data_IF_631947941428
#
_entry.id   IF_631947941428
#
_cell.length_a   1.000
_cell.length_b   1.000
_cell.length_c   1.000
_cell.angle_alpha   90.00
_cell.angle_beta   90.00
_cell.angle_gamma   90.00
#
_symmetry.space_group_name_H-M   'P 1'
#
loop_
_entity.id
_entity.type
_entity.pdbx_description
1 polymer ?
#
# COMPACT_ATOMS: atom_id res chain seq x y z
N UNK A 1 -22.89 58.87 -27.31
CA UNK A 1 -22.85 57.56 -25.88
C UNK A 1 -21.43 56.51 -26.53
N UNK A 2 -21.07 56.13 -26.83
CA UNK A 2 -19.88 54.78 -27.10
C UNK A 2 -19.89 53.93 -26.41
N UNK A 3 -20.55 52.94 -26.93
CA UNK A 3 -20.94 51.77 -26.50
C UNK A 3 -19.87 50.49 -26.03
N UNK A 4 -18.82 50.92 -25.48
CA UNK A 4 -18.02 48.96 -24.94
C UNK A 4 -18.31 48.10 -25.09
N UNK A 5 -17.74 47.39 -26.29
CA UNK A 5 -18.10 45.61 -26.02
C UNK A 5 -17.32 45.03 -25.25
N UNK A 6 -17.15 44.26 -24.32
CA UNK A 6 -16.25 43.66 -24.11
C UNK A 6 -16.27 42.05 -24.68
N UNK A 7 -14.97 42.02 -25.34
CA UNK A 7 -15.03 40.70 -26.02
C UNK A 7 -14.72 39.50 -25.02
N UNK A 8 -15.40 38.64 -24.53
CA UNK A 8 -14.91 37.37 -23.81
C UNK A 8 -14.00 36.18 -24.53
N UNK A 9 -13.05 36.08 -24.17
CA UNK A 9 -12.13 35.32 -24.98
C UNK A 9 -12.11 34.21 -24.07
N UNK A 10 -12.91 33.08 -24.59
CA UNK A 10 -12.93 31.79 -23.76
C UNK A 10 -11.96 31.05 -24.25
N UNK A 11 -10.80 31.11 -23.47
CA UNK A 11 -9.48 30.13 -22.85
C UNK A 11 -10.32 28.89 -22.87
N UNK A 12 -10.56 27.89 -24.03
CA UNK A 12 -10.99 26.45 -24.07
C UNK A 12 -9.39 26.22 -23.46
N UNK A 13 -8.96 25.63 -22.21
CA UNK A 13 -8.05 24.52 -21.61
C UNK A 13 -8.67 23.18 -22.49
N UNK A 14 -8.28 22.88 -23.53
CA UNK A 14 -8.07 21.22 -23.55
C UNK A 14 -7.73 20.17 -22.27
N UNK A 15 -8.33 20.15 -21.35
CA UNK A 15 -7.52 18.95 -21.09
C UNK A 15 -7.29 17.79 -21.23
N UNK A 16 -6.12 17.73 -22.00
CA UNK A 16 -5.55 16.55 -22.54
C UNK A 16 -5.37 15.59 -20.92
N UNK A 17 -6.81 14.42 -21.17
CA UNK A 17 -6.86 13.50 -20.18
C UNK A 17 -5.37 12.77 -20.50
N UNK A 18 -4.28 12.96 -19.76
CA UNK A 18 -3.45 12.20 -19.38
C UNK A 18 -3.57 10.85 -18.78
N UNK A 19 -3.97 9.57 -20.03
CA UNK A 19 -3.95 8.48 -19.69
C UNK A 19 -2.84 8.75 -18.28
N UNK A 20 -3.36 8.00 -17.02
CA UNK A 20 -2.43 7.34 -15.96
C UNK A 20 -1.59 6.39 -16.83
N UNK A 21 -0.58 5.72 -16.59
CA UNK A 21 0.04 4.55 -16.57
C UNK A 21 -0.83 3.59 -15.47
N UNK A 22 -0.50 2.14 -15.76
CA UNK A 22 -1.57 1.49 -15.31
C UNK A 22 -0.52 1.18 -14.04
N UNK A 23 -1.60 0.78 -12.70
CA UNK A 23 -0.73 0.64 -11.73
C UNK A 23 0.39 -0.60 -11.83
N UNK A 24 1.16 -0.06 -11.02
CA UNK A 24 2.54 -1.64 -11.18
C UNK A 24 2.40 -1.92 -9.49
N UNK A 25 2.88 -2.76 -9.43
CA UNK A 25 3.37 -3.88 -8.83
C UNK A 25 3.83 -5.21 -8.52
N UNK A 26 3.52 -6.29 -7.42
CA UNK A 26 3.81 -7.61 -6.86
C UNK A 26 2.73 -7.86 -5.72
N UNK A 27 2.86 -9.18 -5.88
CA UNK A 27 2.16 -9.94 -4.35
C UNK A 27 2.81 -11.47 -4.61
N UNK A 28 3.64 -12.17 -2.88
CA UNK A 28 4.12 -13.26 -2.88
C UNK A 28 3.32 -14.71 -3.30
N UNK A 29 2.18 -14.55 -3.94
CA UNK A 29 1.19 -15.35 -4.32
C UNK A 29 0.31 -15.31 -5.62
N UNK A 30 -0.29 -16.03 -5.74
CA UNK A 30 -1.60 -15.58 -7.33
C UNK A 30 -2.88 -15.36 -6.21
N UNK A 31 -3.00 -15.41 -4.79
CA UNK A 31 -3.97 -15.02 -4.49
C UNK A 31 -4.37 -13.51 -4.33
N UNK A 32 -3.70 -12.21 -4.68
CA UNK A 32 -3.42 -11.23 -4.89
C UNK A 32 -3.26 -10.87 -6.13
N UNK A 33 -4.03 -10.56 -7.14
CA UNK A 33 -3.90 -9.84 -8.42
C UNK A 33 -3.86 -8.34 -8.01
N UNK A 34 -3.47 -7.45 -8.78
CA UNK A 34 -2.51 -6.36 -9.23
C UNK A 34 -3.05 -5.13 -10.72
N UNK A 35 -4.10 -4.48 -10.58
CA UNK A 35 -4.38 -3.95 -11.44
C UNK A 35 -4.80 -2.53 -11.69
N UNK A 36 -5.52 -2.09 -12.72
CA UNK A 36 -6.57 -0.96 -12.53
C UNK A 36 -7.68 -1.02 -11.92
N UNK A 37 -8.34 -0.64 -10.98
CA UNK A 37 -9.77 -0.38 -10.11
C UNK A 37 -10.59 -0.65 -11.75
N UNK A 38 -11.90 -1.68 -10.70
CA UNK A 38 -12.69 -1.17 -12.00
C UNK A 38 -13.73 -1.88 -11.97
N UNK A 39 -14.31 -1.57 -10.85
CA UNK A 39 -15.68 -1.84 -9.81
C UNK A 39 -16.08 -0.51 -9.43
N UNK A 40 -17.30 -0.13 -9.53
CA UNK A 40 -18.63 0.69 -8.93
C UNK A 40 -19.80 -0.06 -8.21
N UNK A 41 -20.28 -0.31 -7.32
CA UNK A 41 -20.02 1.62 -6.27
C UNK A 41 -18.53 0.65 -5.92
N UNK A 42 -17.33 0.94 -5.63
CA UNK A 42 -16.33 1.03 -4.97
C UNK A 42 -15.06 1.68 -5.46
N UNK A 43 -14.90 2.81 -5.93
CA UNK A 43 -13.79 3.68 -6.75
C UNK A 43 -13.77 4.02 -7.92
N UNK A 44 -13.32 4.69 -8.47
CA UNK A 44 -13.17 5.61 -9.59
C UNK A 44 -11.59 4.14 -10.53
N UNK A 45 -12.45 4.64 -11.85
CA UNK A 45 -11.52 3.61 -12.42
C UNK A 45 -10.58 4.21 -13.17
N UNK A 46 -8.95 3.36 -13.48
CA UNK A 46 -7.67 3.36 -13.90
C UNK A 46 -6.37 3.60 -12.39
N UNK A 47 -6.92 3.52 -11.45
CA UNK A 47 -5.98 3.87 -10.06
C UNK A 47 -5.81 2.56 -9.80
N UNK A 48 -4.90 2.75 -8.75
CA UNK A 48 -4.33 1.27 -8.14
C UNK A 48 -5.46 0.23 -7.44
N UNK A 49 -5.73 -0.35 -8.05
CA UNK A 49 -6.91 -1.54 -7.07
C UNK A 49 -5.92 -2.99 -7.27
N UNK A 50 -6.60 -3.52 -6.16
CA UNK A 50 -6.66 -5.37 -5.64
C UNK A 50 -8.07 -6.59 -6.36
N UNK A 51 -7.68 -7.15 -6.68
CA UNK A 51 -8.78 -8.01 -7.34
C UNK A 51 -8.09 -9.56 -6.18
N UNK A 52 -9.08 -10.42 -5.74
CA UNK A 52 -8.31 -11.76 -4.58
C UNK A 52 -9.28 -12.79 -5.27
N UNK A 53 -8.69 -14.00 -5.24
CA UNK A 53 -9.01 -15.40 -5.30
C UNK A 53 -8.87 -16.25 -4.19
N UNK A 54 -9.71 -17.18 -3.69
CA UNK A 54 -10.24 -17.64 -2.66
C UNK A 54 -9.27 -18.96 -2.96
N UNK A 55 -9.12 -19.26 -4.25
CA UNK A 55 -8.47 -20.86 -4.60
C UNK A 55 -6.93 -20.35 -5.60
N UNK A 56 -6.47 -18.84 -5.24
CA UNK A 56 -5.08 -18.73 -5.87
C UNK A 56 -5.32 -18.92 -7.26
N UNK A 57 -6.44 -18.84 -8.02
CA UNK A 57 -6.71 -18.97 -9.24
C UNK A 57 -7.89 -18.29 -9.80
N UNK A 58 -8.05 -18.16 -11.25
CA UNK A 58 -9.47 -17.52 -11.72
C UNK A 58 -10.75 -18.47 -11.15
N UNK A 59 -11.76 -17.61 -11.14
CA UNK A 59 -12.22 -15.97 -10.84
C UNK A 59 -11.60 -15.38 -9.54
N UNK A 60 -11.07 -14.38 -9.65
CA UNK A 60 -10.67 -13.17 -9.16
C UNK A 60 -12.46 -12.18 -8.82
N UNK A 61 -12.10 -12.15 -7.93
CA UNK A 61 -13.39 -10.77 -8.00
C UNK A 61 -12.46 -9.41 -8.87
N UNK A 62 -13.46 -8.19 -8.99
CA UNK A 62 -13.02 -7.18 -9.23
C UNK A 62 -12.10 -6.34 -8.56
N UNK A 63 -11.37 -4.93 -9.28
CA UNK A 63 -10.35 -4.61 -8.96
C UNK A 63 -10.90 -3.58 -7.96
N UNK A 64 -10.56 -3.20 -6.68
CA UNK A 64 -11.17 -2.37 -5.76
C UNK A 64 -10.33 -1.19 -5.54
N UNK A 65 -10.69 0.03 -6.18
CA UNK A 65 -9.86 1.14 -5.84
C UNK A 65 -9.65 1.27 -3.91
N UNK A 66 -8.02 1.12 -3.79
CA UNK A 66 -7.72 0.85 -2.59
C UNK A 66 -8.02 2.52 -1.80
N UNK A 67 -7.77 3.69 -2.13
CA UNK A 67 -7.89 4.56 -1.56
C UNK A 67 -9.36 5.25 -1.08
N UNK A 68 -10.76 4.57 -2.49
CA UNK A 68 -12.22 4.74 -2.21
C UNK A 68 -12.87 3.96 -1.75
N UNK A 69 -12.19 2.70 -1.66
CA UNK A 69 -12.84 1.41 -1.07
C UNK A 69 -12.29 1.36 0.29
N UNK A 70 -11.30 0.12 0.60
CA UNK A 70 -11.21 -0.21 1.73
C UNK A 70 -10.79 0.76 2.59
N UNK A 71 -9.62 1.34 2.02
CA UNK A 71 -9.14 2.50 2.93
C UNK A 71 -10.46 3.44 3.44
N UNK A 72 -10.79 4.50 2.13
CA UNK A 72 -11.87 4.88 2.29
C UNK A 72 -12.92 4.40 4.23
N UNK A 73 -13.17 2.90 3.73
CA UNK A 73 -14.01 2.15 4.52
C UNK A 73 -13.40 2.23 6.35
N UNK A 74 -12.01 1.79 5.68
CA UNK A 74 -11.68 2.05 7.77
C UNK A 74 -11.83 3.51 8.11
N UNK A 75 -11.09 4.57 7.32
CA UNK A 75 -11.54 5.98 7.96
C UNK A 75 -12.64 6.28 8.33
N UNK A 76 -14.14 5.88 7.57
CA UNK A 76 -15.91 6.09 7.75
C UNK A 76 -16.12 5.09 8.54
N UNK A 77 -15.58 4.07 8.89
CA UNK A 77 -16.41 2.85 9.56
C UNK A 77 -17.32 3.52 11.08
N UNK A 78 -18.20 3.01 10.98
CA UNK A 78 -19.75 3.26 12.37
C UNK A 78 -18.96 2.99 13.42
N UNK A 79 -18.69 3.65 14.28
CA UNK A 79 -18.93 3.34 15.55
C UNK A 79 -20.05 2.22 15.83
N UNK A 80 -20.10 1.20 16.93
CA UNK A 80 -20.82 0.59 18.09
C UNK A 80 -21.45 1.26 19.09
N UNK A 81 -22.04 1.20 20.30
CA UNK A 81 -21.75 1.30 21.43
C UNK A 81 -20.56 0.64 22.04
N UNK A 82 -19.82 0.17 21.96
CA UNK A 82 -18.34 -0.72 22.43
C UNK A 82 -17.55 0.23 22.23
N UNK A 83 -17.91 0.58 20.70
CA UNK A 83 -16.50 1.25 20.25
C UNK A 83 -15.89 0.67 19.12
N UNK A 84 -16.23 -0.60 18.63
CA UNK A 84 -16.06 -0.80 17.47
C UNK A 84 -16.40 -0.18 16.15
N UNK A 85 -16.06 -0.22 15.24
CA UNK A 85 -16.01 -0.12 13.95
C UNK A 85 -16.33 -0.74 13.01
N UNK A 86 -17.62 -0.20 12.01
CA UNK A 86 -17.64 -1.44 11.32
C UNK A 86 -17.99 -0.42 9.94
N UNK A 87 -17.34 -1.40 8.58
CA UNK A 87 -17.33 -0.95 7.58
C UNK A 87 -18.87 -1.28 6.69
N UNK A 88 -19.30 -0.60 6.34
CA UNK A 88 -20.93 -1.26 5.06
C UNK A 88 -20.40 -1.50 3.45
N UNK A 89 -21.31 -2.50 3.16
CA UNK A 89 -20.89 -2.65 1.66
C UNK A 89 -21.44 -1.00 0.97
N UNK A 90 -20.64 -0.58 -0.02
CA UNK A 90 -21.26 0.63 -0.43
C UNK A 90 -22.70 0.80 -1.22
N UNK A 91 -23.28 2.21 -1.13
CA UNK A 91 -24.85 1.78 -0.92
C UNK A 91 -25.45 0.76 -0.79
N UNK A 92 -25.34 0.01 0.24
CA UNK A 92 -26.12 -0.64 1.14
C UNK A 92 -25.89 -0.31 2.72
N UNK A 93 -27.25 -0.84 3.10
CA UNK A 93 -27.11 -1.30 4.64
C UNK A 93 -26.14 -1.92 5.38
N UNK A 94 -25.23 -3.20 4.34
CA UNK A 94 -25.21 -4.61 4.80
C UNK A 94 -23.76 -4.12 5.71
N UNK A 95 -23.41 -4.18 7.31
CA UNK A 95 -21.73 -4.59 8.08
C UNK A 95 -21.37 -5.64 6.76
N UNK A 96 -20.13 -5.46 6.87
CA UNK A 96 -19.48 -6.32 5.69
C UNK A 96 -18.18 -6.97 6.63
N UNK A 97 -17.20 -5.46 7.39
CA UNK A 97 -16.03 -5.73 8.01
C UNK A 97 -16.17 -4.69 9.30
N UNK A 98 -15.46 -5.32 9.74
CA UNK A 98 -15.06 -4.87 11.28
C UNK A 98 -13.56 -3.83 10.69
N UNK A 99 -13.55 -2.51 11.18
CA UNK A 99 -12.48 -1.62 10.55
C UNK A 99 -11.10 -1.00 11.30
N UNK A 100 -10.21 -0.99 11.55
CA UNK A 100 -9.29 -0.19 12.35
C UNK A 100 -8.06 0.72 11.28
N UNK A 101 -7.89 1.71 12.04
CA UNK A 101 -7.13 2.87 11.32
C UNK A 101 -6.02 3.33 12.55
N UNK A 102 -4.68 3.22 11.81
CA UNK A 102 -3.42 3.45 12.91
C UNK A 102 -3.00 4.81 12.31
N UNK A 103 -2.67 5.95 12.51
CA UNK A 103 -2.35 7.01 11.77
C UNK A 103 -1.01 7.16 12.47
N UNK A 104 -0.18 6.49 13.50
CA UNK A 104 0.72 6.98 14.55
C UNK A 104 2.22 7.18 13.76
N UNK A 105 2.29 6.15 12.78
CA UNK A 105 3.48 6.59 12.13
C UNK A 105 3.37 7.35 10.66
N UNK A 106 4.70 7.97 10.59
CA UNK A 106 4.91 9.04 10.23
C UNK A 106 5.06 9.14 8.73
N UNK A 107 5.76 8.06 8.46
CA UNK A 107 5.65 7.40 7.04
C UNK A 107 4.81 6.48 6.28
N UNK A 108 3.52 5.71 6.76
CA UNK A 108 2.45 5.45 6.65
C UNK A 108 1.53 5.77 7.19
N UNK A 109 0.24 5.46 6.83
CA UNK A 109 -0.81 5.12 7.66
C UNK A 109 -1.49 3.44 7.80
N UNK A 110 -1.99 2.89 8.23
CA UNK A 110 -2.26 1.59 8.19
C UNK A 110 -3.96 1.38 8.49
N UNK A 111 -4.47 0.89 7.45
CA UNK A 111 -5.78 0.36 7.07
C UNK A 111 -5.70 -0.91 8.02
N UNK A 112 -6.79 -1.68 8.54
CA UNK A 112 -7.09 -3.14 8.56
C UNK A 112 -8.42 -3.35 8.32
N UNK A 113 -8.79 -4.34 8.24
CA UNK A 113 -9.97 -4.63 7.78
C UNK A 113 -10.22 -6.38 7.96
N UNK A 114 -11.92 -6.44 8.78
CA UNK A 114 -11.58 -8.22 8.76
C UNK A 114 -12.99 -7.68 8.47
N UNK A 115 -13.36 -9.14 7.38
CA UNK A 115 -14.80 -9.60 6.90
C UNK A 115 -15.43 -10.37 7.89
N UNK A 116 -16.27 -9.85 8.05
CA UNK A 116 -17.56 -10.53 8.94
C UNK A 116 -18.47 -11.39 8.41
N UNK A 117 -18.74 -10.78 6.98
CA UNK A 117 -19.82 -11.36 5.99
C UNK A 117 -18.76 -11.52 4.61
N UNK A 118 -19.59 -12.41 3.77
CA UNK A 118 -18.77 -12.23 2.13
C UNK A 118 -19.71 -11.51 1.58
N UNK A 119 -19.56 -10.18 0.73
CA UNK A 119 -19.76 -9.25 0.21
C UNK A 119 -20.57 -9.67 -1.20
N UNK A 120 -21.45 -9.54 -1.27
CA UNK A 120 -21.69 -9.27 -3.00
C UNK A 120 -20.75 -9.46 -3.80
N UNK A 121 -20.91 -10.25 -4.93
CA UNK A 121 -20.04 -9.71 -6.24
C UNK A 121 -20.83 -8.23 -6.57
N UNK A 122 -19.15 -7.87 -7.35
CA UNK A 122 -18.25 -8.74 -7.73
C UNK A 122 -16.96 -7.78 -6.79
N UNK A 123 -17.77 -7.43 -5.36
CA UNK A 123 -16.86 -7.22 -4.36
C UNK A 123 -15.63 -8.34 -3.83
N UNK A 124 -14.02 -7.41 -3.82
CA UNK A 124 -13.18 -8.79 -3.18
C UNK A 124 -13.69 -8.83 -2.00
N UNK A 125 -13.34 -10.87 -1.13
CA UNK A 125 -13.54 -11.69 -0.59
C UNK A 125 -11.90 -11.79 -0.06
N UNK A 126 -12.18 -11.59 1.47
CA UNK A 126 -10.95 -11.61 2.33
C UNK A 126 -11.37 -12.17 4.04
N UNK A 127 -10.57 -12.60 4.42
CA UNK A 127 -10.67 -13.03 5.55
C UNK A 127 -9.70 -11.48 6.36
N UNK A 128 -8.60 -11.11 6.54
CA UNK A 128 -8.27 -9.72 6.49
C UNK A 128 -7.48 -8.87 5.40
N UNK A 129 -7.86 -7.85 5.60
CA UNK A 129 -6.56 -7.20 4.47
C UNK A 129 -6.22 -5.95 5.07
N UNK A 130 -5.12 -6.03 5.18
CA UNK A 130 -4.02 -4.90 6.12
C UNK A 130 -3.28 -4.04 4.84
N UNK A 131 -3.42 -2.84 4.80
CA UNK A 131 -3.12 -1.74 3.70
C UNK A 131 -2.46 -0.56 4.31
N UNK A 132 -1.29 -0.91 3.89
CA UNK A 132 -0.15 0.77 4.53
C UNK A 132 -0.61 1.56 3.25
N UNK A 133 -0.58 2.69 3.28
CA UNK A 133 -0.94 3.85 2.93
C UNK A 133 0.73 4.95 2.87
N UNK A 134 1.25 4.93 1.78
CA UNK A 134 2.57 5.68 2.09
C UNK A 134 2.50 7.11 2.11
N UNK A 135 2.74 8.04 2.91
CA UNK A 135 2.60 9.48 3.39
C UNK A 135 3.56 10.38 2.39
N UNK A 136 4.12 11.42 1.76
CA UNK A 136 4.89 12.49 1.77
C UNK A 136 5.56 12.97 2.96
N UNK A 137 7.08 12.04 3.21
CA UNK A 137 7.59 12.85 3.99
C UNK A 137 8.28 14.12 3.69
N UNK A 138 8.85 14.14 2.68
CA UNK A 138 9.75 15.32 2.10
C UNK A 138 8.84 16.30 1.39
N UNK A 139 8.24 17.27 1.77
CA UNK A 139 7.72 18.27 1.15
C UNK A 139 8.17 19.62 2.14
N UNK A 140 9.13 20.29 1.33
CA UNK A 140 9.62 21.88 1.71
C UNK A 140 8.53 22.43 2.27
N UNK A 141 7.50 22.27 2.28
CA UNK A 141 6.30 22.99 2.57
C UNK A 141 5.48 22.03 3.95
N UNK A 142 5.74 22.37 5.30
CA UNK A 142 5.57 21.84 6.23
C UNK A 142 3.48 21.84 6.44
N UNK A 143 3.01 22.30 5.76
CA UNK A 143 1.60 22.29 5.48
C UNK A 143 1.46 20.86 5.02
N UNK A 144 2.08 20.17 4.40
CA UNK A 144 1.82 18.94 3.38
C UNK A 144 2.91 17.77 3.70
N UNK A 145 3.87 17.84 4.85
CA UNK A 145 4.50 16.46 5.48
C UNK A 145 3.45 15.87 5.75
N UNK A 146 3.59 14.61 5.97
CA UNK A 146 2.97 13.75 6.16
C UNK A 146 2.15 13.36 5.79
N UNK A 147 1.19 14.13 4.56
CA UNK A 147 0.26 13.30 3.76
C UNK A 147 0.25 12.36 2.55
N UNK A 148 -0.97 11.49 3.02
CA UNK A 148 -0.92 10.80 1.96
C UNK A 148 -0.77 11.31 0.33
N UNK A 149 -0.26 10.47 -0.41
CA UNK A 149 -0.45 10.55 -2.21
C UNK A 149 -1.87 11.35 -2.49
N UNK A 150 -1.40 12.06 -3.54
CA UNK A 150 -3.40 12.23 -3.83
C UNK A 150 -3.62 11.28 -4.90
N UNK A 151 -4.86 10.57 -5.40
CA UNK A 151 -5.42 9.73 -6.20
C UNK A 151 -4.47 10.21 -7.56
N UNK A 152 -4.01 8.92 -8.18
CA UNK A 152 -3.22 9.15 -9.25
C UNK A 152 -1.75 8.90 -8.62
N UNK A 153 -1.67 9.21 -7.41
CA UNK A 153 0.22 9.00 -7.10
C UNK A 153 0.24 7.68 -5.66
N UNK A 154 -0.75 7.53 -5.65
CA UNK A 154 -0.95 6.49 -4.70
C UNK A 154 -0.04 4.95 -3.96
N UNK A 155 1.00 5.16 -3.30
CA UNK A 155 1.12 3.56 -2.83
C UNK A 155 1.11 3.17 -1.89
N UNK A 156 0.90 1.93 -2.02
CA UNK A 156 0.12 0.88 -1.23
C UNK A 156 1.33 -0.49 -0.72
N UNK A 157 1.09 -0.82 0.44
CA UNK A 157 1.64 -2.65 0.30
C UNK A 157 0.84 -2.43 1.40
N UNK A 158 1.07 -3.86 1.65
CA UNK A 158 0.32 -4.96 2.66
C UNK A 158 -0.10 -6.30 2.61
N UNK A 159 -1.10 -6.58 3.81
CA UNK A 159 -1.03 -8.29 3.77
C UNK A 159 -2.39 -8.29 3.57
N UNK A 160 -2.80 -9.63 2.63
CA UNK A 160 -4.09 -10.42 2.20
C UNK A 160 -3.95 -12.00 3.11
N UNK A 161 -5.27 -12.54 3.81
CA UNK A 161 -5.32 -13.65 4.09
C UNK A 161 -6.87 -14.10 3.39
N UNK A 162 -7.02 -15.21 3.32
CA UNK A 162 -8.77 -15.99 3.05
C UNK A 162 -9.63 -15.88 4.09
N UNK A 163 -10.68 -15.89 3.53
CA UNK A 163 -12.01 -15.64 4.78
C UNK A 163 -11.55 -16.93 5.51
N UNK A 164 -11.85 -16.55 7.03
CA UNK A 164 -11.96 -18.14 7.63
C UNK A 164 -13.28 -18.03 8.65
N UNK A 165 -14.63 -18.67 7.98
CA UNK A 165 -15.62 -18.55 8.76
C UNK A 165 -16.29 -17.34 9.38
N UNK A 166 -16.69 -16.34 8.23
CA UNK A 166 -16.73 -15.31 8.53
C UNK A 166 -18.01 -14.89 9.70
N UNK A 167 -17.83 -14.23 10.76
CA UNK A 167 -18.75 -13.87 12.41
C UNK A 167 -18.93 -12.65 12.59
N UNK A 168 -20.20 -12.00 13.06
CA UNK A 168 -20.00 -10.67 12.89
C UNK A 168 -19.60 -10.14 14.26
N UNK A 169 -19.05 -11.25 15.60
CA UNK A 169 -18.54 -10.73 17.36
C UNK A 169 -16.96 -10.39 16.54
N UNK A 170 -17.18 -9.10 17.25
CA UNK A 170 -15.87 -8.51 17.18
C UNK A 170 -14.37 -9.25 17.04
N UNK A 171 -13.54 -8.97 16.85
CA UNK A 171 -12.16 -9.77 16.68
C UNK A 171 -11.23 -9.08 16.28
N UNK A 172 -9.87 -8.74 17.06
CA UNK A 172 -8.79 -8.75 16.50
C UNK A 172 -7.91 -9.67 15.45
N UNK A 173 -8.63 -10.93 15.50
CA UNK A 173 -7.86 -11.91 14.71
C UNK A 173 -8.15 -11.80 13.06
N UNK A 174 -6.93 -11.04 12.07
CA UNK A 174 -7.41 -11.21 11.04
C UNK A 174 -7.09 -12.22 9.96
N UNK A 175 -7.03 -13.34 10.67
CA UNK A 175 -6.48 -14.87 9.92
C UNK A 175 -4.80 -14.70 9.24
N UNK A 176 -3.74 -14.07 9.86
CA UNK A 176 -2.74 -14.03 9.22
C UNK A 176 -1.76 -14.80 9.32
N UNK A 177 -2.51 -15.76 9.87
CA UNK A 177 -1.65 -17.06 10.41
C UNK A 177 -1.93 -18.08 9.22
N UNK A 178 -2.82 -17.69 8.51
CA UNK A 178 -3.09 -18.83 7.44
C UNK A 178 -1.97 -18.85 6.13
N UNK A 179 -1.74 -20.31 5.98
CA UNK A 179 -0.21 -20.84 5.09
C UNK A 179 -0.86 -19.92 3.69
N UNK A 180 -2.03 -19.63 3.00
CA UNK A 180 -2.28 -18.37 1.99
C UNK A 180 -2.05 -16.82 2.02
N UNK A 181 -1.67 -16.61 3.16
CA UNK A 181 -1.19 -15.06 3.98
C UNK A 181 -0.45 -14.72 2.65
N UNK A 182 -0.51 -13.58 1.84
CA UNK A 182 -0.08 -13.08 1.02
C UNK A 182 0.44 -11.57 1.21
N UNK A 183 1.48 -11.41 0.77
CA UNK A 183 2.22 -9.85 1.09
C UNK A 183 1.61 -9.16 -0.42
N UNK A 184 1.65 -7.84 -0.59
CA UNK A 184 1.69 -7.30 -1.82
C UNK A 184 2.35 -5.77 -1.58
N UNK A 185 2.56 -5.52 -2.93
CA UNK A 185 2.36 -4.06 -3.02
C UNK A 185 1.84 -3.73 -4.60
N UNK A 186 1.63 -2.55 -4.69
CA UNK A 186 1.20 -1.73 -6.07
C UNK A 186 1.50 -0.41 -5.83
N UNK A 187 1.64 0.53 -6.57
CA UNK A 187 1.24 1.98 -6.64
C UNK A 187 1.18 2.65 -8.40
N UNK A 188 0.53 3.78 -8.40
CA UNK A 188 0.37 4.58 -9.58
C UNK A 188 1.46 4.90 -10.20
N UNK A 189 1.70 5.44 -10.96
CA UNK A 189 2.78 7.00 -11.64
C UNK A 189 4.26 5.56 -11.19
N UNK A 190 4.32 4.47 -11.23
CA UNK A 190 5.32 3.94 -11.65
C UNK A 190 6.68 4.30 -12.59
N UNK A 191 8.22 4.23 -11.70
CA UNK A 191 9.31 5.21 -12.24
C UNK A 191 9.17 4.67 -13.39
N UNK A 192 9.73 4.42 -14.81
CA UNK A 192 9.86 3.72 -16.14
C UNK A 192 10.67 4.11 -16.28
N UNK A 193 11.91 4.65 -15.76
CA UNK A 193 13.18 4.80 -16.28
C UNK A 193 13.80 5.42 -14.90
N UNK A 194 14.78 4.55 -13.91
CA UNK A 194 15.11 5.50 -12.84
C UNK A 194 16.56 6.56 -12.76
N UNK A 195 15.86 7.67 -12.34
CA UNK A 195 16.72 8.85 -12.35
C UNK A 195 17.93 8.59 -11.64
N UNK A 196 18.65 9.34 -12.14
CA UNK A 196 20.23 9.46 -11.23
C UNK A 196 19.87 9.25 -9.69
N UNK A 197 20.23 8.87 -8.67
CA UNK A 197 20.61 8.63 -7.26
C UNK A 197 21.80 8.62 -6.74
N UNK A 198 21.63 9.87 -5.56
CA UNK A 198 22.98 10.13 -5.06
C UNK A 198 22.80 10.14 -3.36
N UNK A 199 22.67 9.43 -2.17
CA UNK A 199 22.99 9.27 -1.39
C UNK A 199 21.54 8.78 -1.18
N UNK A 200 20.46 8.53 -1.70
CA UNK A 200 19.38 8.93 -1.51
C UNK A 200 18.37 8.22 -0.52
N UNK A 201 17.78 9.10 0.95
CA UNK A 201 17.50 7.94 1.99
C UNK A 201 15.74 7.89 2.11
N UNK A 202 15.40 6.70 2.29
CA UNK A 202 13.96 6.46 2.32
C UNK A 202 13.57 6.09 4.09
N UNK A 203 12.61 7.08 4.52
CA UNK A 203 12.07 6.23 5.61
C UNK A 203 10.88 5.10 5.18
N UNK A 204 11.23 4.02 5.39
CA UNK A 204 10.57 3.04 5.54
C UNK A 204 9.63 2.04 6.29
N UNK A 205 8.44 1.79 6.29
CA UNK A 205 7.73 0.83 6.99
C UNK A 205 7.33 -0.59 6.54
N UNK A 206 7.78 -1.25 7.36
CA UNK A 206 7.04 -2.67 6.98
C UNK A 206 6.14 -3.50 8.03
N UNK A 207 5.28 -4.30 7.36
CA UNK A 207 4.16 -5.03 8.17
C UNK A 207 4.19 -6.43 7.63
N UNK A 208 3.76 -7.04 8.61
CA UNK A 208 3.84 -8.41 8.64
C UNK A 208 3.14 -9.05 10.09
N UNK A 209 1.90 -10.15 9.46
CA UNK A 209 0.83 -10.40 10.27
C UNK A 209 0.46 -10.15 11.24
N UNK A 210 0.00 -8.68 11.32
CA UNK A 210 -0.77 -7.86 11.55
C UNK A 210 -2.41 -8.67 12.32
N UNK A 211 -2.72 -8.81 13.35
CA UNK A 211 -3.90 -8.91 13.81
C UNK A 211 -3.54 -10.84 14.42
N UNK A 212 -2.60 -10.57 14.29
CA UNK A 212 -2.21 -12.42 14.95
C UNK A 212 -2.09 -12.63 16.43
N UNK A 213 -2.93 -13.49 16.93
CA UNK A 213 -2.44 -13.36 18.46
C UNK A 213 -1.89 -14.55 18.89
N UNK A 214 -1.12 -15.58 17.85
CA UNK A 214 -0.95 -16.81 18.34
C UNK A 214 0.52 -16.70 18.59
N UNK A 215 1.36 -15.58 18.45
CA UNK A 215 2.78 -16.07 18.26
C UNK A 215 3.27 -14.44 19.04
N UNK A 216 4.48 -14.61 20.00
CA UNK A 216 5.30 -14.05 20.14
C UNK A 216 5.45 -12.62 20.39
N UNK A 217 4.15 -11.95 19.23
CA UNK A 217 4.43 -10.27 18.72
C UNK A 217 2.87 -10.19 19.83
N UNK A 218 3.38 -9.77 20.90
CA UNK A 218 1.92 -9.81 21.93
C UNK A 218 1.07 -7.97 21.69
N UNK A 219 2.17 -7.30 20.81
CA UNK A 219 0.97 -6.49 20.67
C UNK A 219 0.84 -6.16 19.38
N UNK A 220 1.49 -6.77 18.07
CA UNK A 220 1.17 -6.80 16.80
C UNK A 220 -0.94 -6.51 16.61
N UNK A 221 -1.91 -5.76 17.03
CA UNK A 221 -2.95 -5.97 16.99
C UNK A 221 -3.63 -4.74 15.42
N UNK A 222 -4.46 -5.22 15.26
CA UNK A 222 -5.16 -4.09 14.06
C UNK A 222 -5.33 -2.65 14.17
N UNK A 223 -5.11 -2.24 15.42
CA UNK A 223 -5.67 -1.11 16.11
C UNK A 223 -4.29 -0.09 16.43
N UNK A 224 -3.34 -1.24 16.77
CA UNK A 224 -1.60 -0.78 16.45
C UNK A 224 -0.78 -1.56 16.00
N UNK A 225 -0.65 -1.54 15.37
CA UNK A 225 0.31 -2.78 14.44
C UNK A 225 1.77 -2.37 15.17
N UNK A 226 2.79 -3.45 15.27
CA UNK A 226 3.65 -3.84 15.55
C UNK A 226 4.56 -3.91 13.88
N UNK A 227 5.06 -2.54 13.23
CA UNK A 227 5.70 -2.59 12.36
C UNK A 227 6.94 -2.49 12.03
N UNK A 228 7.63 -2.85 11.05
CA UNK A 228 9.08 -2.54 11.21
C UNK A 228 9.29 -1.06 10.65
N UNK A 229 10.37 -0.56 10.77
CA UNK A 229 10.98 1.13 10.95
C UNK A 229 12.17 0.89 10.47
N UNK A 230 12.68 1.83 9.46
CA UNK A 230 14.36 1.86 9.38
C UNK A 230 14.41 2.71 8.10
N UNK A 231 15.39 2.94 7.83
CA UNK A 231 15.86 4.12 6.80
C UNK A 231 16.81 3.24 5.67
N UNK A 232 16.47 3.33 4.06
CA UNK A 232 17.45 2.59 3.38
C UNK A 232 17.91 3.89 2.47
N UNK A 233 19.04 3.56 1.93
CA UNK A 233 19.60 4.81 1.24
C UNK A 233 20.10 3.62 -0.26
N UNK A 234 19.48 4.37 -1.02
CA UNK A 234 19.55 4.52 -2.67
C UNK A 234 20.43 5.21 -3.19
N UNK A 235 21.38 4.75 -3.92
CA UNK A 235 22.47 5.05 -5.07
C UNK A 235 21.95 4.50 -6.44
N UNK A 236 22.27 5.01 -7.36
CA UNK A 236 21.66 4.57 -8.77
C UNK A 236 22.55 5.68 -9.86
N UNK A 237 23.73 5.03 -10.48
CA UNK A 237 23.70 5.59 -11.78
C UNK A 237 23.50 5.14 -13.36
N UNK A 238 22.55 6.17 -14.00
CA UNK A 238 22.19 5.66 -15.29
C UNK A 238 22.34 5.30 -16.21
N UNK A 239 24.20 6.54 -16.34
CA UNK A 239 24.79 5.84 -17.15
C UNK A 239 25.55 4.27 -17.41
N UNK A 240 26.03 4.21 -15.76
CA UNK A 240 25.98 2.54 -15.98
C UNK A 240 25.12 1.68 -16.29
N UNK A 241 23.91 2.14 -15.74
CA UNK A 241 22.66 1.33 -15.11
C UNK A 241 22.81 0.50 -14.25
N UNK A 242 23.61 0.82 -13.50
CA UNK A 242 23.68 0.17 -11.85
C UNK A 242 23.46 1.06 -10.93
N UNK A 243 23.41 0.32 -9.63
CA UNK A 243 22.59 1.02 -8.01
C UNK A 243 22.49 -0.36 -7.49
N UNK A 244 22.19 0.52 -5.53
CA UNK A 244 22.11 -0.77 -4.85
C UNK A 244 21.08 0.08 -3.90
N UNK A 245 20.34 -0.61 -3.02
CA UNK A 245 19.76 -0.23 -1.80
C UNK A 245 20.43 -0.95 -0.39
N UNK A 246 20.88 0.01 0.37
CA UNK A 246 21.73 -0.81 1.61
C UNK A 246 20.68 -0.21 2.68
N UNK A 247 21.19 -0.42 4.00
CA UNK A 247 20.07 -0.49 5.33
C UNK A 247 19.08 -1.62 5.58
N UNK A 248 18.28 -1.22 6.34
CA UNK A 248 17.69 -2.52 6.94
C UNK A 248 16.01 -1.27 7.69
N UNK A 249 15.02 -2.48 7.50
CA UNK A 249 13.87 -1.98 8.79
C UNK A 249 14.05 -3.07 9.62
N UNK A 250 13.33 -2.62 10.75
CA UNK A 250 13.54 -3.78 12.21
C UNK A 250 12.22 -3.33 13.04
N UNK A 251 11.86 -4.40 13.77
CA UNK A 251 11.09 -4.40 14.54
C UNK A 251 11.48 -5.39 15.99
N UNK A 252 10.73 -4.97 17.11
CA UNK A 252 11.13 -5.74 18.51
C UNK A 252 10.13 -6.90 18.42
N UNK A 253 11.15 -7.92 18.90
CA UNK A 253 10.23 -9.22 19.17
C UNK A 253 10.70 -9.51 20.36
N UNK A 254 9.97 -10.44 20.70
CA UNK A 254 10.08 -10.96 22.20
C UNK A 254 11.53 -11.72 22.62
N UNK A 255 12.00 -12.20 20.97
CA UNK A 255 13.09 -13.28 20.67
C UNK A 255 14.42 -12.27 20.46
N UNK A 256 14.42 -11.18 20.50
CA UNK A 256 15.40 -10.54 19.79
C UNK A 256 14.68 -8.95 18.34
N UNK A 257 15.67 -8.46 18.64
CA UNK A 257 15.40 -7.89 17.05
C UNK A 257 14.96 -8.16 16.06
N UNK A 258 13.94 -8.38 14.87
CA UNK A 258 13.47 -9.08 13.23
C UNK A 258 13.70 -8.01 12.28
N UNK A 259 14.83 -8.30 11.57
CA UNK A 259 15.59 -7.52 10.82
C UNK A 259 15.15 -8.37 9.58
N UNK A 260 14.80 -7.02 8.33
CA UNK A 260 15.34 -7.52 6.90
C UNK A 260 16.45 -6.68 6.40
N UNK A 261 16.63 -6.58 5.70
CA UNK A 261 18.19 -6.41 5.54
C UNK A 261 18.41 -6.36 3.98
N UNK A 262 18.74 -5.09 3.31
CA UNK A 262 18.22 -4.43 1.90
C UNK A 262 20.04 -4.76 1.17
N UNK A 263 21.23 -4.98 1.88
CA UNK A 263 22.44 -4.76 1.68
C UNK A 263 22.67 -5.87 0.46
N UNK A 264 23.03 -5.89 -0.67
CA UNK A 264 22.74 -6.34 -2.02
C UNK A 264 21.47 -6.42 -2.86
N UNK A 265 20.80 -5.28 -2.44
CA UNK A 265 19.76 -5.20 -3.60
C UNK A 265 19.86 -4.41 -4.39
N UNK A 266 19.67 -4.86 -5.74
CA UNK A 266 20.31 -4.14 -6.94
C UNK A 266 19.08 -3.56 -7.45
N UNK A 267 19.33 -2.13 -8.30
CA UNK A 267 18.49 -1.02 -8.50
C UNK A 267 18.55 -1.54 -10.08
N UNK A 268 17.30 -1.34 -11.42
CA UNK A 268 17.85 -1.35 -12.52
C UNK A 268 16.99 -0.42 -13.00
N UNK A 269 17.31 -0.30 -14.43
CA UNK A 269 16.86 1.14 -15.20
C UNK A 269 15.41 0.86 -15.38
N UNK A 270 14.77 0.08 -14.87
CA UNK A 270 13.15 0.38 -15.15
C UNK A 270 12.13 0.55 -13.87
N UNK A 271 12.95 1.55 -12.85
CA UNK A 271 12.33 2.10 -11.26
C UNK A 271 12.27 0.71 -10.43
N UNK A 272 12.81 -0.98 -11.32
CA UNK A 272 12.91 -1.84 -10.21
C UNK A 272 14.21 -2.27 -9.54
N UNK A 273 13.34 -2.55 -8.29
CA UNK A 273 14.61 -3.39 -7.27
C UNK A 273 14.55 -4.68 -6.86
N UNK A 274 15.83 -5.49 -6.64
CA UNK A 274 15.77 -6.92 -6.00
C UNK A 274 16.91 -7.55 -5.53
N UNK A 275 16.74 -8.08 -4.60
CA UNK A 275 17.77 -9.04 -4.27
C UNK A 275 17.23 -10.49 -3.90
N UNK A 276 18.11 -11.42 -5.52
CA UNK A 276 17.44 -12.70 -5.99
C UNK A 276 15.68 -12.69 -6.08
N UNK A 277 15.70 -13.61 -5.42
CA UNK A 277 14.12 -14.19 -4.55
C UNK A 277 13.87 -13.15 -3.55
N UNK A 278 14.46 -12.81 -3.08
CA UNK A 278 14.38 -12.63 -1.42
C UNK A 278 13.41 -11.36 -1.66
N UNK A 279 13.68 -10.06 -2.46
CA UNK A 279 13.42 -9.06 -2.13
C UNK A 279 12.85 -8.84 -4.15
N UNK A 280 11.47 -8.01 -3.80
CA UNK A 280 11.23 -7.24 -5.12
C UNK A 280 10.78 -5.84 -4.87
N UNK A 281 10.57 -5.04 -5.70
CA UNK A 281 10.05 -3.61 -5.28
C UNK A 281 10.08 -2.47 -6.51
N UNK A 282 9.73 -1.18 -6.63
CA UNK A 282 9.43 -0.10 -7.19
C UNK A 282 9.50 0.82 -6.96
N UNK A 283 10.36 1.54 -7.64
CA UNK A 283 9.98 3.25 -7.38
C UNK A 283 8.76 3.69 -8.16
N UNK A 284 8.41 4.80 -7.37
CA UNK A 284 7.17 5.83 -7.77
C UNK A 284 7.24 7.00 -7.70
N UNK A 285 6.62 7.84 -8.76
CA UNK A 285 6.33 9.35 -8.31
C UNK A 285 8.00 9.86 -8.67
N UNK A 286 8.50 9.87 -9.62
CA UNK A 286 9.98 10.22 -10.12
C UNK A 286 11.38 9.35 -8.90
N UNK A 287 10.98 8.47 -7.98
CA UNK A 287 11.47 7.93 -7.08
C UNK A 287 11.21 8.52 -5.54
N UNK A 288 10.51 9.43 -5.44
CA UNK A 288 10.20 9.73 -4.06
C UNK A 288 9.40 9.25 -3.33
N UNK A 289 8.90 7.76 -3.85
CA UNK A 289 8.06 6.90 -3.11
C UNK A 289 8.52 5.17 -3.53
N UNK A 290 9.04 4.44 -2.80
CA UNK A 290 9.12 2.98 -2.75
C UNK A 290 7.84 1.99 -2.10
N UNK A 291 8.02 0.94 -3.36
CA UNK A 291 7.16 -0.32 -2.06
C UNK A 291 7.97 -1.18 -2.92
N UNK A 292 7.53 -2.53 -1.71
CA UNK A 292 8.22 -3.95 -2.01
C UNK A 292 7.78 -4.70 -1.53
N UNK A 293 7.94 -5.99 -1.46
CA UNK A 293 8.08 -7.58 -0.99
C UNK A 293 9.34 -7.76 -0.26
N UNK A 294 9.65 -8.77 0.95
CA UNK A 294 10.70 -9.15 1.34
C UNK A 294 9.66 -10.65 1.28
N UNK A 295 10.28 -11.82 1.13
CA UNK A 295 9.96 -13.29 0.65
C UNK A 295 11.35 -14.04 1.24
N UNK A 296 10.90 -14.04 3.33
CA UNK A 296 11.88 -15.18 3.86
C UNK A 296 11.29 -16.29 3.34
N UNK A 297 11.93 -16.98 4.94
CA UNK A 297 12.28 -18.88 4.43
C UNK A 297 10.98 -19.41 4.30
N UNK A 298 9.55 -18.66 5.24
CA UNK A 298 8.30 -19.19 4.84
C UNK A 298 7.41 -18.18 4.60
N UNK A 299 5.56 -18.63 3.93
CA UNK A 299 4.76 -17.73 3.87
C UNK A 299 4.95 -16.72 5.41
N UNK A 300 5.36 -17.22 5.89
CA UNK A 300 5.41 -16.37 7.78
C UNK A 300 5.98 -15.52 7.88
N UNK A 301 7.03 -15.02 7.32
CA UNK A 301 8.23 -14.51 7.09
C UNK A 301 8.42 -13.68 6.32
N UNK A 302 7.16 -13.22 5.47
CA UNK A 302 7.42 -12.66 4.08
C UNK A 302 6.66 -11.08 5.06
N UNK A 303 7.36 -10.07 4.31
CA UNK A 303 7.13 -8.90 4.40
C UNK A 303 6.39 -7.55 3.74
N UNK A 304 5.81 -7.04 3.62
CA UNK A 304 5.21 -5.74 2.83
C UNK A 304 5.69 -5.04 3.15
N UNK A 305 6.71 -3.82 2.53
CA UNK A 305 7.32 -2.34 2.81
C UNK A 305 6.95 -1.70 2.16
N UNK A 306 6.98 -0.74 2.50
CA UNK A 306 6.75 0.77 1.52
C UNK A 306 7.24 1.95 2.06
N UNK A 307 7.78 3.25 1.59
CA UNK A 307 8.73 4.16 2.04
C UNK A 307 8.63 5.41 1.22
N UNK A 308 9.10 6.77 2.03
CA UNK A 308 9.01 7.71 1.47
C UNK A 308 10.42 8.72 1.12
N UNK A 309 11.44 9.20 0.20
CA UNK A 309 12.09 9.83 0.07
C UNK A 309 12.09 10.84 1.26
N UNK A 310 13.09 11.38 2.18
CA UNK A 310 12.75 11.84 3.81
C UNK A 310 13.44 13.31 3.84
N UNK A 311 14.44 13.55 2.47
CA UNK A 311 15.33 14.74 2.10
C UNK A 311 16.67 14.76 1.84
N UNK A 312 16.83 13.89 2.39
CA UNK A 312 18.40 13.52 2.38
C UNK A 312 19.01 13.01 0.86
N UNK A 313 20.14 13.22 0.24
CA UNK A 313 20.40 12.91 -1.18
C UNK A 313 19.90 13.62 -2.01
N UNK A 314 20.20 13.37 -3.17
CA UNK A 314 19.73 14.14 -4.37
C UNK A 314 18.97 13.25 -5.37
N UNK A 315 17.53 13.46 -5.81
CA UNK A 315 17.25 12.68 -7.07
C UNK A 315 16.88 13.53 -8.33
N UNK A 316 17.94 13.42 -9.52
CA UNK A 316 18.75 13.69 -10.61
C UNK A 316 17.46 13.19 -11.79
N UNK A 317 16.43 13.84 -12.22
CA UNK A 317 16.04 13.23 -13.34
C UNK A 317 16.60 12.90 -14.52
#
# INVERSE_FOLDING_TARGET
>A
MKKFAFTLAALSLAVSGAVSAAPVGGASSTHVSIGSSNIAPGGTPGYSGLAFSSTGSAPYSGYADLLQAPIAQATNGVADSNGDRWAKQPGTAVTIAQVWKSTANATADISSLRQVMTPSAPMPVFGGLVIGQVKRDHDANPATANQAYALGQGVYFGEWSPQNSPTTSPSTNLNMSSADRTVWYVGDNAVAATPELVDVEYNVVGIRRTGETTSGYGNNQPNSPDLYTGVLTANYDPTTATGDITGSISRYSATGADIVNFAGTDIHSNGRFSQGSAIEGQFYNGAEALAGIYKGGSTTDHVAFGGSYNGNGDIIP
#
